data_IF_896821786068
#
_entry.id   IF_896821786068
#
_cell.length_a   1.000
_cell.length_b   1.000
_cell.length_c   1.000
_cell.angle_alpha   90.00
_cell.angle_beta   90.00
_cell.angle_gamma   90.00
#
_symmetry.space_group_name_H-M   'P 1'
#
loop_
_entity.id
_entity.type
_entity.pdbx_description
1 polymer ?
2 non-polymer ?
3 water ?
#
# COMPACT_ATOMS: atom_id res chain seq x y z
N UNK A 1 -9.97 10.43 3.57
CA UNK A 1 -9.20 9.24 4.04
C UNK A 1 -9.70 8.75 5.38
N UNK A 2 -10.49 7.70 5.37
CA UNK A 2 -10.79 6.97 6.62
C UNK A 2 -10.71 5.47 6.44
N UNK A 3 -10.31 5.01 5.23
CA UNK A 3 -10.04 3.60 5.05
C UNK A 3 -8.74 3.37 5.81
N UNK A 4 -8.77 2.38 6.65
CA UNK A 4 -7.61 2.06 7.47
C UNK A 4 -6.77 0.88 6.91
N UNK A 5 -7.38 0.12 6.00
CA UNK A 5 -6.77 -1.06 5.35
C UNK A 5 -6.95 -0.89 3.86
N UNK A 6 -5.99 -1.39 3.09
CA UNK A 6 -6.14 -1.52 1.64
C UNK A 6 -6.08 -3.02 1.32
N UNK A 7 -7.17 -3.57 0.82
CA UNK A 7 -7.21 -4.97 0.46
C UNK A 7 -6.51 -5.13 -0.88
N UNK A 8 -5.87 -6.28 -1.07
CA UNK A 8 -5.09 -6.50 -2.26
C UNK A 8 -5.03 -7.99 -2.59
N UNK A 9 -4.87 -8.27 -3.88
CA UNK A 9 -4.66 -9.64 -4.37
C UNK A 9 -3.23 -9.87 -4.79
N UNK A 10 -2.46 -8.79 -4.83
CA UNK A 10 -1.02 -8.85 -5.05
C UNK A 10 -0.39 -7.50 -4.84
N UNK A 11 0.92 -7.49 -4.83
CA UNK A 11 1.67 -6.28 -4.54
C UNK A 11 1.46 -5.16 -5.54
N UNK A 12 1.13 -5.51 -6.77
CA UNK A 12 0.91 -4.49 -7.81
C UNK A 12 -0.24 -3.56 -7.40
N UNK A 13 -1.20 -4.08 -6.64
CA UNK A 13 -2.37 -3.30 -6.21
C UNK A 13 -2.07 -2.34 -5.03
N UNK A 14 -0.88 -2.42 -4.47
CA UNK A 14 -0.58 -1.60 -3.31
C UNK A 14 0.17 -0.31 -3.66
N UNK A 15 0.85 -0.29 -4.80
CA UNK A 15 1.71 0.86 -5.13
C UNK A 15 0.92 2.16 -5.15
N UNK A 16 -0.21 2.19 -5.83
CA UNK A 16 -0.94 3.45 -6.01
C UNK A 16 -1.45 4.02 -4.67
N UNK A 17 -2.16 3.19 -3.85
CA UNK A 17 -2.69 3.77 -2.65
C UNK A 17 -1.61 4.07 -1.67
N UNK A 18 -0.54 3.25 -1.62
CA UNK A 18 0.57 3.56 -0.71
C UNK A 18 1.28 4.81 -1.11
N UNK A 19 1.36 5.09 -2.41
CA UNK A 19 2.00 6.33 -2.87
C UNK A 19 1.19 7.51 -2.56
N UNK A 20 -0.11 7.40 -2.69
CA UNK A 20 -0.98 8.48 -2.36
C UNK A 20 -0.76 8.90 -0.92
N UNK A 21 -0.63 7.92 -0.02
CA UNK A 21 -0.53 8.23 1.39
C UNK A 21 0.86 8.72 1.74
N UNK A 22 1.89 8.08 1.20
CA UNK A 22 3.27 8.32 1.67
C UNK A 22 4.11 9.16 0.76
N UNK A 23 3.74 9.20 -0.51
CA UNK A 23 4.56 9.88 -1.53
C UNK A 23 5.53 8.99 -2.20
N UNK A 24 5.67 7.74 -1.76
CA UNK A 24 6.75 6.83 -2.29
C UNK A 24 6.13 5.54 -2.78
N UNK A 25 6.83 4.89 -3.72
CA UNK A 25 6.38 3.61 -4.36
C UNK A 25 7.18 2.53 -3.63
N UNK A 26 6.59 1.93 -2.63
CA UNK A 26 7.30 1.05 -1.73
C UNK A 26 6.24 0.35 -0.90
N UNK A 27 5.91 -0.89 -1.27
CA UNK A 27 4.71 -1.58 -0.74
C UNK A 27 4.79 -3.06 -0.96
N UNK A 28 3.94 -3.80 -0.21
CA UNK A 28 3.88 -5.23 -0.29
C UNK A 28 2.50 -5.70 0.07
N UNK A 29 1.94 -6.55 -0.75
CA UNK A 29 0.70 -7.24 -0.37
C UNK A 29 1.04 -8.46 0.50
N UNK A 30 0.59 -8.47 1.76
CA UNK A 30 0.82 -9.61 2.67
C UNK A 30 -0.52 -9.95 3.31
N UNK A 31 -0.90 -11.23 3.31
CA UNK A 31 -2.17 -11.64 3.91
C UNK A 31 -3.38 -10.82 3.40
N UNK A 32 -3.33 -10.51 2.10
CA UNK A 32 -4.39 -9.80 1.35
C UNK A 32 -4.67 -8.40 1.84
N UNK A 33 -3.67 -7.79 2.44
CA UNK A 33 -3.72 -6.37 2.80
C UNK A 33 -2.38 -5.72 2.50
N UNK A 34 -2.41 -4.42 2.14
CA UNK A 34 -1.21 -3.75 1.76
C UNK A 34 -0.41 -3.30 2.98
N UNK A 35 0.90 -3.52 2.91
CA UNK A 35 1.83 -2.83 3.77
C UNK A 35 2.49 -1.68 2.98
N UNK A 36 2.41 -0.47 3.54
CA UNK A 36 3.00 0.70 2.92
C UNK A 36 4.26 0.97 3.70
N UNK A 37 5.42 0.95 3.02
CA UNK A 37 6.70 1.04 3.73
C UNK A 37 7.29 2.43 3.81
N UNK A 38 6.80 3.32 2.98
CA UNK A 38 7.17 4.72 3.09
C UNK A 38 8.43 5.03 2.35
N UNK A 39 9.11 6.07 2.81
CA UNK A 39 10.23 6.70 2.07
C UNK A 39 11.51 6.68 2.87
N UNK A 40 12.66 6.45 2.23
CA UNK A 40 13.96 6.86 2.83
C UNK A 40 14.17 8.35 2.70
X LIG B 1 -12.38 1.39 7.82
X LIG B 1 -11.04 1.76 8.30
X LIG B 1 -13.01 2.59 7.24
X LIG B 1 -12.29 0.28 6.83
X LIG B 1 -13.17 0.85 8.95
#
# INVERSE_FOLDING_TARGET
GSAEIIRCSGTRECYAPCQKLTGCLNAKCMNKACKCYGCV
SO4 S O1 O2 O3 O4
#
